data_IF_578963138898
#
_entry.id   IF_578963138898
#
_cell.length_a   1.000
_cell.length_b   1.000
_cell.length_c   1.000
_cell.angle_alpha   90.00
_cell.angle_beta   90.00
_cell.angle_gamma   90.00
#
_symmetry.space_group_name_H-M   'P 1'
#
loop_
_entity.id
_entity.type
_entity.pdbx_description
1 polymer ?
#
# COMPACT_ATOMS: atom_id res chain seq x y z
N UNK A 1 -89.79 -69.47 54.93
CA UNK A 1 -91.63 -69.24 54.96
C UNK A 1 -92.01 -68.66 53.09
N UNK A 2 -91.90 -69.70 52.26
CA UNK A 2 -93.14 -70.58 52.38
C UNK A 2 -94.35 -69.52 52.00
N UNK A 3 -95.35 -69.66 50.59
CA UNK A 3 -95.81 -69.95 49.98
C UNK A 3 -95.94 -69.30 48.56
N UNK A 4 -95.84 -70.01 47.37
CA UNK A 4 -97.23 -70.05 46.94
C UNK A 4 -97.66 -69.00 45.89
N UNK A 5 -97.35 -68.61 44.89
CA UNK A 5 -98.83 -68.58 43.82
C UNK A 5 -98.30 -67.49 42.29
N UNK A 6 -97.88 -68.13 41.38
CA UNK A 6 -99.14 -69.17 40.10
C UNK A 6 -98.31 -69.32 38.97
N UNK A 7 -98.10 -70.57 39.05
CA UNK A 7 -97.83 -71.32 37.30
C UNK A 7 -99.06 -71.76 36.91
N UNK A 8 -99.04 -70.16 35.83
CA UNK A 8 -99.85 -70.20 34.48
C UNK A 8 -98.75 -70.42 33.04
N UNK A 9 -98.03 -71.60 33.19
CA UNK A 9 -97.57 -71.49 31.78
C UNK A 9 -98.24 -72.60 31.22
N UNK A 10 -99.47 -72.00 30.29
CA UNK A 10 -99.61 -72.94 29.19
C UNK A 10 -100.75 -71.37 28.48
N UNK A 11 -100.84 -70.67 28.23
CA UNK A 11 -101.59 -69.29 27.30
C UNK A 11 -100.32 -69.22 26.16
N UNK A 12 -99.95 -69.24 24.76
CA UNK A 12 -99.03 -68.92 23.86
C UNK A 12 -98.70 -66.92 23.93
N UNK A 13 -99.23 -66.16 24.91
CA UNK A 13 -99.49 -65.12 25.30
C UNK A 13 -98.27 -64.82 26.08
N UNK A 14 -98.01 -65.36 27.05
CA UNK A 14 -97.08 -65.45 28.10
C UNK A 14 -95.94 -65.76 27.46
N UNK A 15 -95.49 -66.73 26.85
CA UNK A 15 -94.28 -67.07 25.97
C UNK A 15 -93.78 -66.13 25.19
N UNK A 16 -94.69 -65.56 24.25
CA UNK A 16 -94.09 -64.20 23.54
C UNK A 16 -93.75 -62.96 24.14
N UNK A 17 -94.90 -62.89 25.33
CA UNK A 17 -94.08 -61.74 26.17
C UNK A 17 -92.29 -62.28 26.73
N UNK A 18 -92.11 -63.34 27.42
CA UNK A 18 -91.05 -63.53 27.80
C UNK A 18 -89.92 -63.37 26.48
N UNK A 19 -90.26 -63.90 25.07
CA UNK A 19 -89.58 -63.83 24.37
C UNK A 19 -89.31 -62.52 23.64
N UNK A 20 -90.15 -61.67 23.64
CA UNK A 20 -89.90 -60.33 23.82
C UNK A 20 -89.44 -59.46 24.54
N UNK A 21 -89.16 -59.74 25.82
CA UNK A 21 -88.17 -59.31 27.05
C UNK A 21 -86.72 -59.75 26.68
N UNK A 22 -86.51 -60.95 26.72
CA UNK A 22 -85.02 -61.36 26.35
C UNK A 22 -84.61 -60.93 25.04
N UNK A 23 -85.24 -60.40 23.69
CA UNK A 23 -85.11 -60.12 22.29
C UNK A 23 -84.66 -58.72 23.08
N UNK A 24 -85.33 -57.16 23.52
CA UNK A 24 -85.05 -56.37 24.41
C UNK A 24 -84.06 -55.95 25.00
N UNK A 25 -83.33 -57.24 25.63
CA UNK A 25 -82.55 -57.37 26.66
C UNK A 25 -81.24 -57.83 25.83
N UNK A 26 -81.33 -58.46 24.81
CA UNK A 26 -80.15 -58.58 23.95
C UNK A 26 -80.21 -57.40 23.04
N UNK A 27 -81.15 -56.79 23.14
CA UNK A 27 -81.02 -55.85 21.90
C UNK A 27 -80.84 -54.64 22.58
N UNK A 28 -80.61 -54.41 23.75
CA UNK A 28 -80.28 -53.20 24.55
C UNK A 28 -78.46 -53.75 25.19
N UNK A 29 -77.76 -54.96 24.87
CA UNK A 29 -77.10 -55.55 25.50
C UNK A 29 -76.15 -54.91 23.80
N UNK A 30 -76.68 -55.07 22.82
CA UNK A 30 -75.86 -54.84 21.24
C UNK A 30 -75.47 -53.77 21.40
N UNK A 31 -76.65 -52.98 21.78
CA UNK A 31 -76.82 -51.35 22.05
C UNK A 31 -75.26 -50.54 22.48
N UNK A 32 -75.30 -51.52 23.54
CA UNK A 32 -74.28 -51.16 24.75
C UNK A 32 -73.00 -51.57 23.71
N UNK A 33 -73.03 -52.58 23.51
CA UNK A 33 -71.38 -52.85 22.41
C UNK A 33 -71.33 -52.41 21.64
N UNK A 34 -72.34 -51.46 20.40
CA UNK A 34 -72.46 -50.45 19.50
C UNK A 34 -71.98 -49.38 19.95
N UNK A 35 -72.32 -49.22 21.33
CA UNK A 35 -71.71 -47.73 21.71
C UNK A 35 -70.74 -47.91 21.52
N UNK A 36 -69.90 -48.46 22.35
CA UNK A 36 -68.34 -48.72 22.89
C UNK A 36 -67.72 -49.26 21.49
N UNK A 37 -67.94 -50.17 20.63
CA UNK A 37 -67.68 -50.50 19.26
C UNK A 37 -67.01 -48.64 18.36
N UNK A 38 -68.47 -47.75 18.54
CA UNK A 38 -68.28 -46.55 18.02
C UNK A 38 -66.83 -45.37 19.00
N UNK A 39 -66.82 -45.86 20.08
CA UNK A 39 -65.63 -44.86 20.73
C UNK A 39 -64.28 -45.80 20.25
N UNK A 40 -64.46 -46.71 20.70
CA UNK A 40 -63.05 -47.09 20.46
C UNK A 40 -62.91 -46.96 18.69
N UNK A 41 -63.44 -46.53 18.15
CA UNK A 41 -63.71 -46.43 16.29
C UNK A 41 -62.77 -44.89 16.04
N UNK A 42 -63.65 -43.90 17.26
CA UNK A 42 -62.84 -42.44 17.83
C UNK A 42 -61.70 -42.88 18.14
N UNK A 43 -61.49 -43.26 19.13
CA UNK A 43 -59.98 -43.36 19.89
C UNK A 43 -58.62 -44.05 18.61
N UNK A 44 -59.26 -44.79 17.46
CA UNK A 44 -58.07 -45.38 17.08
C UNK A 44 -57.97 -44.42 15.63
N UNK A 45 -59.21 -43.31 15.34
CA UNK A 45 -58.41 -42.26 14.61
C UNK A 45 -57.81 -41.29 15.17
N UNK A 46 -58.17 -40.91 16.87
CA UNK A 46 -57.01 -40.13 17.16
C UNK A 46 -55.93 -40.78 17.43
N UNK A 47 -55.51 -42.24 17.67
CA UNK A 47 -54.11 -42.79 17.64
C UNK A 47 -53.35 -42.85 16.06
N UNK A 48 -54.03 -42.44 14.97
CA UNK A 48 -54.05 -42.27 13.58
C UNK A 48 -53.34 -41.20 13.14
N UNK A 49 -54.07 -39.97 13.72
CA UNK A 49 -53.25 -38.64 13.97
C UNK A 49 -51.99 -38.92 14.31
N UNK A 50 -52.11 -39.12 15.99
CA UNK A 50 -50.92 -38.90 17.03
C UNK A 50 -49.85 -39.29 16.09
N UNK A 51 -49.99 -41.13 15.46
CA UNK A 51 -49.23 -41.70 14.92
C UNK A 51 -48.46 -40.54 13.29
N UNK A 52 -49.38 -39.43 12.77
CA UNK A 52 -48.97 -38.68 11.72
C UNK A 52 -48.19 -37.75 12.33
N UNK A 53 -48.27 -37.25 13.57
CA UNK A 53 -47.43 -36.44 14.70
C UNK A 53 -46.25 -36.59 14.78
N UNK A 54 -46.02 -37.52 15.11
CA UNK A 54 -44.60 -38.31 15.26
C UNK A 54 -43.88 -38.55 14.24
N UNK A 55 -44.49 -39.33 13.25
CA UNK A 55 -43.85 -39.55 12.27
C UNK A 55 -43.21 -38.07 11.67
N UNK A 56 -44.41 -37.24 11.60
CA UNK A 56 -43.39 -35.70 10.90
C UNK A 56 -42.76 -35.32 12.08
N UNK A 57 -42.81 -35.34 13.69
CA UNK A 57 -41.85 -34.67 14.56
C UNK A 57 -40.60 -35.57 14.16
N UNK A 58 -40.58 -37.04 13.71
CA UNK A 58 -39.28 -37.85 13.27
C UNK A 58 -38.87 -37.31 12.17
N UNK A 59 -39.16 -36.68 11.33
CA UNK A 59 -38.57 -36.30 10.40
C UNK A 59 -37.99 -34.77 10.71
N UNK A 60 -38.06 -34.14 11.31
CA UNK A 60 -38.34 -32.92 11.81
C UNK A 60 -36.53 -33.09 12.64
N UNK A 61 -36.48 -34.06 13.52
CA UNK A 61 -35.39 -34.56 14.15
C UNK A 61 -34.38 -34.88 13.85
N UNK A 62 -35.00 -35.56 11.93
CA UNK A 62 -33.54 -35.93 11.34
C UNK A 62 -32.81 -34.63 10.67
N UNK A 63 -33.83 -34.24 10.06
CA UNK A 63 -33.33 -32.67 10.13
C UNK A 63 -32.68 -31.84 10.66
N UNK A 64 -32.91 -31.86 11.34
CA UNK A 64 -32.12 -30.84 12.79
C UNK A 64 -31.10 -31.40 13.31
N UNK A 65 -30.87 -32.78 13.22
CA UNK A 65 -29.45 -33.61 13.58
C UNK A 65 -28.20 -33.33 12.13
N UNK A 66 -28.86 -33.44 10.98
CA UNK A 66 -28.31 -33.12 9.92
C UNK A 66 -27.78 -32.10 9.97
N UNK A 67 -28.23 -30.92 10.31
CA UNK A 67 -27.34 -29.09 10.47
C UNK A 67 -27.26 -29.12 11.23
N UNK A 68 -27.07 -29.92 12.61
CA UNK A 68 -26.08 -29.97 13.66
C UNK A 68 -25.02 -30.75 13.20
N UNK A 69 -24.52 -30.93 12.25
CA UNK A 69 -23.68 -32.04 12.17
C UNK A 69 -22.67 -31.25 11.20
N UNK A 70 -23.54 -30.29 10.02
CA UNK A 70 -22.93 -29.14 9.19
C UNK A 70 -22.64 -28.30 9.87
N UNK A 71 -23.21 -27.43 11.27
CA UNK A 71 -22.70 -26.26 11.79
C UNK A 71 -21.49 -26.67 12.67
N UNK A 72 -21.12 -27.83 13.47
CA UNK A 72 -19.95 -28.64 13.63
C UNK A 72 -18.62 -28.40 13.13
N UNK A 73 -19.12 -29.49 11.83
CA UNK A 73 -18.49 -29.09 10.71
C UNK A 73 -17.89 -27.59 9.98
N UNK A 74 -18.60 -26.56 10.06
CA UNK A 74 -18.25 -25.66 10.04
C UNK A 74 -17.29 -24.97 11.09
N UNK A 75 -18.05 -25.16 12.31
CA UNK A 75 -17.12 -24.64 13.53
C UNK A 75 -16.02 -25.23 13.46
N UNK A 76 -15.24 -26.40 13.35
CA UNK A 76 -14.21 -26.68 13.51
C UNK A 76 -13.09 -26.19 12.38
N UNK A 77 -13.73 -26.02 11.15
CA UNK A 77 -12.74 -25.43 9.95
C UNK A 77 -12.55 -23.29 10.53
N UNK A 78 -13.45 -23.26 11.02
CA UNK A 78 -13.63 -21.48 11.82
C UNK A 78 -12.96 -21.54 12.57
N UNK A 79 -12.53 -22.37 13.61
CA UNK A 79 -11.64 -22.42 14.70
C UNK A 79 -10.06 -22.73 14.40
N UNK A 80 -9.72 -23.80 13.34
CA UNK A 80 -8.45 -23.63 12.37
C UNK A 80 -8.06 -22.82 11.95
N UNK A 81 -9.07 -21.96 11.14
CA UNK A 81 -8.70 -20.04 10.65
C UNK A 81 -8.36 -19.43 11.46
N UNK A 82 -9.31 -19.51 12.63
CA UNK A 82 -8.89 -18.93 13.80
C UNK A 82 -7.55 -19.17 14.20
N UNK A 83 -6.91 -20.33 14.96
CA UNK A 83 -5.85 -20.45 15.39
C UNK A 83 -4.65 -19.78 14.03
N UNK A 84 -4.73 -20.61 12.75
CA UNK A 84 -3.66 -20.32 11.86
C UNK A 84 -3.49 -18.13 11.97
N UNK A 85 -4.87 -17.44 12.21
CA UNK A 85 -4.83 -16.30 12.22
C UNK A 85 -3.96 -15.92 13.56
N UNK A 86 -4.20 -16.28 14.52
CA UNK A 86 -3.73 -16.16 15.73
C UNK A 86 -2.24 -16.13 15.67
N UNK A 87 -1.36 -17.53 15.24
CA UNK A 87 -0.23 -17.63 15.35
C UNK A 87 0.46 -16.74 14.40
N UNK A 88 -0.36 -16.05 12.90
CA UNK A 88 0.30 -14.88 12.08
C UNK A 88 0.56 -13.71 12.79
N UNK A 89 -0.56 -13.24 13.25
CA UNK A 89 -0.55 -12.00 14.32
C UNK A 89 0.43 -12.27 15.24
N UNK A 90 0.89 -13.11 15.96
CA UNK A 90 2.07 -13.58 16.90
C UNK A 90 2.94 -13.02 16.34
N UNK A 91 3.37 -13.33 14.77
CA UNK A 91 4.99 -13.40 13.94
C UNK A 91 4.73 -11.80 13.82
N UNK A 92 3.67 -11.30 13.45
CA UNK A 92 3.92 -9.58 13.07
C UNK A 92 4.06 -9.03 14.46
N UNK A 93 3.56 -9.38 15.45
CA UNK A 93 3.63 -8.33 16.50
C UNK A 93 5.40 -8.94 17.13
N UNK A 94 6.07 -9.88 17.12
CA UNK A 94 7.22 -9.97 16.91
C UNK A 94 8.16 -9.24 15.70
N UNK A 95 7.85 -9.35 14.50
CA UNK A 95 8.40 -8.53 13.96
C UNK A 95 8.32 -6.79 14.02
N UNK A 96 7.00 -6.48 14.45
CA UNK A 96 7.05 -4.71 14.66
C UNK A 96 7.72 -4.79 15.82
N UNK A 97 7.95 -5.46 16.89
CA UNK A 97 8.44 -4.81 17.88
C UNK A 97 10.49 -5.23 17.73
N UNK A 98 10.48 -5.91 16.82
CA UNK A 98 11.98 -6.05 16.40
C UNK A 98 12.12 -4.65 15.19
N UNK A 99 11.49 -4.24 14.69
CA UNK A 99 11.96 -2.58 13.82
C UNK A 99 11.09 -2.02 14.56
N UNK A 100 11.14 -1.42 15.86
CA UNK A 100 10.54 -0.50 16.52
C UNK A 100 12.01 -0.51 17.60
N UNK A 101 12.82 -1.54 18.10
CA UNK A 101 14.40 -1.76 18.41
C UNK A 101 15.15 -1.25 17.69
N UNK A 102 15.53 -1.39 16.51
CA UNK A 102 15.98 -1.06 15.54
C UNK A 102 15.95 0.54 15.33
N UNK A 103 14.55 0.83 15.34
CA UNK A 103 14.03 2.12 15.23
C UNK A 103 14.58 3.57 16.88
N UNK A 104 14.41 2.60 17.52
CA UNK A 104 15.10 3.26 18.45
C UNK A 104 16.81 3.39 18.73
N UNK A 105 17.40 2.53 17.95
CA UNK A 105 18.78 2.51 18.40
C UNK A 105 19.23 3.82 17.34
N UNK A 106 18.27 3.88 16.44
CA UNK A 106 18.90 4.61 15.28
C UNK A 106 18.80 6.07 15.73
N UNK A 107 17.51 6.27 16.67
CA UNK A 107 17.28 7.45 17.32
C UNK A 107 18.24 7.56 18.06
N UNK A 108 19.08 6.81 18.56
CA UNK A 108 20.19 7.39 19.39
C UNK A 108 21.42 7.55 18.75
N UNK A 109 21.52 7.11 17.68
CA UNK A 109 22.81 7.36 16.09
C UNK A 109 22.53 8.48 16.08
N UNK A 110 21.10 9.29 15.80
CA UNK A 110 20.71 10.38 14.95
C UNK A 110 21.23 11.31 16.49
N UNK A 111 21.24 11.29 17.52
CA UNK A 111 21.82 12.46 18.53
C UNK A 111 23.30 12.11 18.63
N UNK A 112 24.04 11.62 18.42
CA UNK A 112 25.46 11.40 18.10
C UNK A 112 25.95 11.85 16.76
N UNK A 113 26.01 13.34 16.43
CA UNK A 113 26.64 14.04 14.77
C UNK A 113 28.40 14.03 15.03
N UNK A 114 28.36 13.30 13.93
CA UNK A 114 29.45 13.61 13.41
C UNK A 114 29.54 12.52 12.41
N UNK A 115 29.38 11.42 11.37
CA UNK A 115 29.63 10.69 10.66
C UNK A 115 28.44 9.73 9.81
N UNK A 116 27.04 10.29 9.97
CA UNK A 116 25.76 9.05 9.88
C UNK A 116 25.20 9.00 8.56
N UNK A 117 25.47 9.73 7.52
CA UNK A 117 24.72 10.06 6.58
C UNK A 117 25.11 9.04 5.34
N UNK A 118 25.39 8.37 5.30
CA UNK A 118 25.55 6.84 4.46
C UNK A 118 24.84 5.89 5.17
N UNK A 119 24.94 5.60 6.59
CA UNK A 119 23.68 4.77 7.55
C UNK A 119 22.11 5.17 7.11
N UNK A 120 21.92 6.12 7.12
CA UNK A 120 20.74 6.79 7.11
C UNK A 120 20.81 6.71 5.97
N UNK A 121 21.44 6.94 4.71
CA UNK A 121 20.41 6.25 3.40
C UNK A 121 20.43 5.34 2.95
N UNK A 122 20.73 3.99 3.63
CA UNK A 122 20.61 2.87 3.62
C UNK A 122 19.78 2.45 4.67
N UNK A 123 19.29 2.79 5.22
CA UNK A 123 18.07 2.60 6.36
C UNK A 123 16.99 3.12 5.49
N UNK A 124 16.82 4.04 5.17
CA UNK A 124 16.17 4.76 4.75
C UNK A 124 15.57 3.94 3.55
N UNK A 125 16.51 3.60 2.44
CA UNK A 125 16.35 2.91 1.41
C UNK A 125 15.53 1.54 2.18
N UNK A 126 16.22 0.97 3.34
CA UNK A 126 15.09 -0.26 3.59
C UNK A 126 13.67 -0.22 3.47
N UNK A 127 13.55 0.56 4.65
CA UNK A 127 12.49 1.55 5.28
C UNK A 127 11.39 1.39 3.80
N UNK A 128 11.39 1.86 2.76
CA UNK A 128 11.49 2.21 0.99
C UNK A 128 11.00 0.84 0.95
N UNK A 129 11.43 -0.42 0.83
CA UNK A 129 11.35 -1.55 0.11
C UNK A 129 10.51 -2.22 1.16
N UNK A 130 10.51 -2.12 2.70
CA UNK A 130 9.86 -2.27 3.15
C UNK A 130 8.17 -2.36 3.13
N UNK A 131 7.84 -0.91 2.86
CA UNK A 131 6.63 -0.37 2.85
C UNK A 131 6.37 -0.17 1.18
N UNK A 132 7.05 -0.71 0.24
CA UNK A 132 6.80 -1.37 -0.99
C UNK A 132 6.39 -2.94 -1.11
N UNK A 133 6.92 -3.57 -0.15
CA UNK A 133 6.35 -4.92 -0.11
C UNK A 133 4.63 -4.91 1.00
N UNK A 134 4.33 -4.12 1.44
CA UNK A 134 3.03 -4.01 1.41
C UNK A 134 2.49 -3.54 0.41
N UNK A 135 1.86 -4.42 -0.69
CA UNK A 135 0.79 -4.44 -1.44
C UNK A 135 -0.13 -3.51 -0.72
N UNK A 136 -0.88 -2.61 -1.99
CA UNK A 136 -2.42 -2.11 -1.93
C UNK A 136 -3.71 -3.35 -1.04
N UNK A 137 -4.00 -3.59 0.10
CA UNK A 137 -4.70 -4.45 0.66
C UNK A 137 -5.91 -4.61 -0.35
N UNK A 138 -5.64 -5.48 -1.03
CA UNK A 138 -7.06 -6.05 -1.86
C UNK A 138 -7.27 -7.03 -1.21
N UNK A 139 -8.31 -7.11 -0.51
CA UNK A 139 -9.01 -8.41 -0.15
C UNK A 139 -10.44 -7.94 0.06
N UNK A 140 -11.14 -8.78 -0.64
CA UNK A 140 -12.80 -8.51 -0.93
C UNK A 140 -13.32 -8.91 0.45
N UNK A 141 -14.63 -8.48 0.89
CA UNK A 141 -15.27 -8.84 1.69
C UNK A 141 -15.33 -7.85 3.00
N UNK A 142 -16.72 -7.81 3.69
CA UNK A 142 -17.68 -6.63 3.94
C UNK A 142 -17.64 -7.62 5.70
N UNK A 143 -17.27 -6.35 6.42
CA UNK A 143 -18.18 -6.11 7.66
C UNK A 143 -17.34 -5.43 8.84
N UNK A 144 -15.92 -4.81 9.05
CA UNK A 144 -15.20 -4.20 9.13
C UNK A 144 -14.35 -3.00 8.32
N UNK A 145 -15.44 -2.06 7.62
CA UNK A 145 -14.75 -0.88 6.76
C UNK A 145 -13.93 -0.37 7.70
N UNK A 146 -14.34 0.16 9.39
CA UNK A 146 -13.81 1.26 9.32
C UNK A 146 -12.46 1.13 9.98
N UNK A 147 -12.28 0.18 10.49
CA UNK A 147 -10.79 -0.70 10.89
C UNK A 147 -10.40 -0.44 9.91
N UNK A 148 -10.19 -1.63 8.80
CA UNK A 148 -9.55 -1.47 7.25
C UNK A 148 -9.03 0.05 6.77
N UNK A 149 -10.10 1.15 6.81
CA UNK A 149 -9.83 2.31 6.20
C UNK A 149 -8.59 2.89 7.53
N UNK A 150 -9.13 2.97 8.43
CA UNK A 150 -7.81 3.43 9.48
C UNK A 150 -6.43 2.57 8.66
N UNK A 151 -6.12 1.55 9.00
CA UNK A 151 -5.07 1.18 8.66
C UNK A 151 -4.72 1.92 7.03
N UNK A 152 -5.96 1.35 5.78
CA UNK A 152 -4.88 1.94 4.74
C UNK A 152 -4.78 3.60 4.63
N UNK A 153 -5.56 4.24 5.60
CA UNK A 153 -5.00 5.54 5.98
C UNK A 153 -3.75 5.65 6.55
N UNK A 154 -3.41 5.14 7.30
CA UNK A 154 -2.20 5.05 8.24
C UNK A 154 -1.30 4.73 7.61
N UNK A 155 -1.13 3.46 6.35
CA UNK A 155 -0.10 3.46 6.10
C UNK A 155 0.36 4.18 4.57
N UNK A 156 -1.08 5.22 4.40
CA UNK A 156 -0.82 6.19 3.27
C UNK A 156 0.31 6.86 3.71
N UNK A 157 -0.25 7.61 4.61
CA UNK A 157 0.22 8.82 5.96
C UNK A 157 1.66 8.29 6.03
N UNK A 158 1.88 7.46 6.53
CA UNK A 158 3.48 6.26 6.53
C UNK A 158 4.43 7.13 5.13
N UNK A 159 3.78 6.12 4.50
CA UNK A 159 4.50 6.20 3.06
C UNK A 159 4.61 8.03 2.62
N UNK A 160 3.92 8.75 2.97
CA UNK A 160 4.02 10.61 2.22
C UNK A 160 5.01 10.51 3.31
N UNK A 161 5.20 10.25 4.83
CA UNK A 161 5.82 11.21 5.39
C UNK A 161 7.16 10.47 5.53
N UNK A 162 7.24 9.20 5.39
CA UNK A 162 8.66 8.31 4.30
C UNK A 162 9.28 8.87 2.98
N UNK A 163 8.69 9.19 2.32
CA UNK A 163 8.99 9.83 1.20
C UNK A 163 9.06 11.41 1.34
N UNK A 164 8.55 12.00 1.97
CA UNK A 164 9.40 13.57 2.22
C UNK A 164 10.57 13.28 3.06
N UNK A 165 10.88 12.23 3.66
CA UNK A 165 12.05 12.04 5.10
C UNK A 165 13.22 11.44 4.07
N UNK A 166 13.05 10.82 3.31
CA UNK A 166 13.61 10.52 2.10
C UNK A 166 14.67 11.76 0.59
N UNK A 167 13.16 12.75 0.42
CA UNK A 167 13.55 13.88 -0.32
C UNK A 167 14.70 14.83 0.36
N UNK A 168 13.77 15.09 1.85
CA UNK A 168 14.93 16.01 2.47
C UNK A 168 16.15 15.63 3.11
N UNK A 169 16.61 13.80 3.12
CA UNK A 169 17.97 13.03 3.58
C UNK A 169 18.44 13.13 2.28
N UNK A 170 18.16 13.36 1.23
CA UNK A 170 18.73 13.05 -0.06
C UNK A 170 19.12 14.71 -0.50
N UNK A 171 18.58 15.21 0.26
CA UNK A 171 19.40 16.68 0.31
C UNK A 171 20.72 17.10 0.75
N UNK A 172 21.43 15.95 1.85
CA UNK A 172 22.02 16.55 2.38
C UNK A 172 23.24 15.61 1.71
N UNK A 173 24.39 15.71 1.07
CA UNK A 173 25.98 15.10 0.87
C UNK A 173 26.23 14.52 1.51
N UNK A 174 26.52 12.63 1.49
CA UNK A 174 27.11 12.06 1.95
C UNK A 174 28.36 12.01 2.40
N UNK A 175 28.90 12.76 1.06
CA UNK A 175 30.55 13.19 1.11
C UNK A 175 31.24 13.97 1.49
N UNK A 176 30.69 15.23 1.74
CA UNK A 176 30.52 17.01 2.03
C UNK A 176 29.79 17.01 3.37
N UNK A 177 28.61 16.49 3.99
CA UNK A 177 27.46 16.81 4.43
C UNK A 177 26.75 18.34 4.50
N UNK A 178 26.92 18.89 3.13
CA UNK A 178 26.51 19.96 2.28
C UNK A 178 25.18 19.92 2.61
N UNK A 179 24.40 20.68 2.97
CA UNK A 179 22.88 20.93 2.88
C UNK A 179 22.12 21.76 1.30
N UNK A 180 21.50 20.83 0.44
CA UNK A 180 21.24 21.54 -0.92
C UNK A 180 19.38 21.95 -0.75
N UNK A 181 19.01 22.09 0.88
CA UNK A 181 17.71 22.54 0.47
C UNK A 181 17.42 23.89 -0.02
N UNK A 182 18.10 24.87 0.40
CA UNK A 182 18.03 26.39 -0.22
C UNK A 182 18.13 26.14 -1.86
N UNK A 183 18.82 25.14 -2.55
CA UNK A 183 18.74 25.21 -4.37
C UNK A 183 17.62 24.60 -4.47
N UNK A 184 17.34 23.41 -3.54
CA UNK A 184 16.11 22.83 -4.04
C UNK A 184 14.63 23.89 -3.95
N UNK A 185 14.52 24.90 -2.98
CA UNK A 185 13.39 25.59 -2.56
C UNK A 185 13.44 26.66 -3.83
N UNK A 186 15.02 26.93 -4.44
CA UNK A 186 15.00 28.37 -5.63
C UNK A 186 14.79 27.50 -6.83
N UNK A 187 14.72 26.69 -6.80
CA UNK A 187 14.06 25.78 -8.33
C UNK A 187 12.69 25.07 -8.42
N UNK A 188 12.46 25.10 -6.85
CA UNK A 188 10.43 24.63 -6.61
C UNK A 188 10.29 26.03 -7.27
N UNK A 189 10.93 27.24 -6.34
CA UNK A 189 9.74 28.19 -6.74
C UNK A 189 10.28 29.32 -8.30
N UNK A 190 11.18 28.59 -8.97
CA UNK A 190 11.38 28.51 -10.11
C UNK A 190 12.38 29.78 -10.33
N UNK A 191 13.02 30.24 -9.67
CA UNK A 191 14.15 31.45 -8.94
C UNK A 191 15.16 31.32 -9.58
N UNK A 192 15.25 30.65 -11.38
CA UNK A 192 16.35 30.43 -12.02
C UNK A 192 17.82 30.66 -11.85
N UNK A 193 17.59 32.35 -11.87
CA UNK A 193 19.01 32.79 -11.45
C UNK A 193 19.74 32.65 -10.55
N UNK A 194 19.02 33.03 -9.27
CA UNK A 194 19.16 33.00 -7.89
C UNK A 194 19.74 31.25 -7.45
N UNK A 195 18.88 30.14 -8.16
CA UNK A 195 19.14 29.06 -8.66
C UNK A 195 20.61 28.69 -8.88
N UNK A 196 20.99 29.02 -10.22
CA UNK A 196 22.18 29.41 -10.74
C UNK A 196 23.22 29.58 -10.24
N UNK A 197 22.83 31.28 -9.53
CA UNK A 197 24.22 31.31 -8.23
C UNK A 197 24.16 31.08 -6.85
N UNK A 198 23.34 29.93 -6.58
CA UNK A 198 23.54 29.04 -5.41
C UNK A 198 23.90 27.91 -5.51
N UNK A 199 23.98 27.31 -6.96
CA UNK A 199 24.73 26.04 -7.96
C UNK A 199 26.16 26.55 -7.87
N UNK A 200 26.92 27.42 -8.24
CA UNK A 200 27.54 28.03 -8.29
C UNK A 200 28.55 28.57 -7.04
N UNK A 201 27.66 29.24 -5.79
CA UNK A 201 27.87 28.74 -4.56
C UNK A 201 28.32 27.51 -3.37
N UNK A 202 27.62 26.23 -4.09
CA UNK A 202 27.60 25.21 -3.42
C UNK A 202 28.77 24.95 -4.27
N UNK A 203 29.49 24.80 -5.73
CA UNK A 203 30.05 24.25 -5.72
C UNK A 203 31.74 24.92 -5.40
N UNK A 204 31.72 26.38 -5.23
CA UNK A 204 33.02 26.79 -5.03
C UNK A 204 33.24 26.36 -3.25
N UNK A 205 31.86 26.11 -2.28
CA UNK A 205 31.99 25.52 -1.21
C UNK A 205 32.79 24.04 -1.21
N UNK A 206 32.27 23.41 -1.93
CA UNK A 206 32.68 21.98 -2.10
C UNK A 206 33.92 21.40 -2.66
N UNK A 207 34.46 22.39 -3.53
CA UNK A 207 35.58 22.70 -4.19
C UNK A 207 37.21 23.41 -3.00
N UNK A 208 36.41 23.46 -1.88
CA UNK A 208 37.58 24.07 -0.77
C UNK A 208 37.96 25.76 -0.97
N UNK A 209 37.10 25.91 -2.25
CA UNK A 209 37.81 27.70 -3.13
C UNK A 209 37.31 28.85 -1.79
N UNK A 210 36.16 28.70 -1.32
CA UNK A 210 36.16 29.52 -0.46
C UNK A 210 36.53 30.82 0.66
N UNK A 211 37.80 30.17 0.40
CA UNK A 211 39.16 31.21 1.67
C UNK A 211 40.06 32.03 0.36
N UNK A 212 39.52 31.45 -0.77
CA UNK A 212 40.63 32.45 -1.82
C UNK A 212 40.08 33.07 -2.72
N UNK A 213 38.59 33.75 -2.46
CA UNK A 213 37.65 34.56 -3.45
C UNK A 213 37.78 34.47 -4.68
N UNK A 214 38.37 33.22 -4.85
CA UNK A 214 37.50 32.57 -6.58
C UNK A 214 36.48 32.21 -6.99
N UNK A 215 35.73 32.90 -8.07
CA UNK A 215 33.93 32.38 -8.26
C UNK A 215 34.67 31.62 -8.89
N UNK A 216 35.14 30.61 -9.24
CA UNK A 216 34.99 29.53 -10.92
C UNK A 216 35.88 28.68 -10.43
N UNK A 217 36.19 27.75 -11.22
CA UNK A 217 36.74 26.10 -10.88
C UNK A 217 37.62 25.74 -12.30
N UNK A 218 38.98 25.62 -11.69
CA UNK A 218 40.59 24.90 -12.50
C UNK A 218 39.90 23.79 -13.30
N UNK A 219 41.01 23.12 -14.05
CA UNK A 219 41.18 21.65 -13.90
C UNK A 219 41.10 20.93 -12.98
N UNK A 220 42.17 21.75 -11.64
CA UNK A 220 42.40 20.89 -10.88
C UNK A 220 41.20 20.30 -9.65
N UNK A 221 39.94 21.50 -9.79
CA UNK A 221 38.73 21.32 -8.57
C UNK A 221 38.05 20.33 -9.85
N UNK A 222 38.09 20.74 -10.86
CA UNK A 222 36.60 19.87 -11.48
C UNK A 222 36.71 18.53 -11.02
N UNK A 223 38.26 18.60 -11.45
CA UNK A 223 38.89 16.76 -11.26
C UNK A 223 38.78 15.91 -9.98
N UNK A 224 38.62 16.56 -8.33
CA UNK A 224 38.50 16.36 -7.31
C UNK A 224 36.64 16.87 -6.79
N UNK A 225 36.40 17.36 -7.92
CA UNK A 225 34.66 17.73 -7.00
C UNK A 225 34.09 16.45 -6.87
N UNK A 226 33.56 16.41 -5.48
CA UNK A 226 32.53 14.98 -5.36
C UNK A 226 31.65 14.99 -5.79
N UNK A 227 31.37 13.64 -6.50
CA UNK A 227 30.03 12.81 -7.43
C UNK A 227 28.98 13.03 -6.99
N UNK A 228 28.89 12.41 -5.64
CA UNK A 228 27.25 12.67 -4.86
C UNK A 228 26.93 13.77 -4.82
N UNK A 229 28.19 15.12 -4.47
CA UNK A 229 27.53 16.11 -4.62
C UNK A 229 26.84 16.39 -5.92
N UNK A 230 27.99 16.44 -6.96
CA UNK A 230 27.44 16.24 -8.48
C UNK A 230 25.86 15.69 -8.93
N UNK A 231 25.66 14.49 -8.42
CA UNK A 231 24.13 13.84 -8.68
C UNK A 231 23.48 14.87 -7.75
N UNK A 232 23.25 15.26 -6.83
CA UNK A 232 22.46 15.69 -6.03
C UNK A 232 21.68 16.73 -7.02
N UNK A 233 23.11 17.86 -7.19
CA UNK A 233 22.33 19.28 -8.21
C UNK A 233 22.00 18.92 -9.28
N UNK A 234 22.66 17.82 -10.02
CA UNK A 234 22.03 17.42 -11.36
C UNK A 234 20.54 16.80 -11.36
N UNK A 235 20.07 16.20 -10.17
CA UNK A 235 18.73 15.68 -9.88
C UNK A 235 18.02 17.02 -9.82
N UNK A 236 18.16 17.57 -9.09
CA UNK A 236 17.43 18.83 -8.42
C UNK A 236 16.88 19.73 -9.94
N UNK A 237 17.81 19.92 -10.96
CA UNK A 237 17.77 21.00 -11.80
C UNK A 237 16.76 19.68 -12.90
N UNK A 238 17.44 18.89 -13.13
CA UNK A 238 16.63 18.19 -14.05
C UNK A 238 14.99 17.78 -13.49
N UNK A 239 14.75 17.49 -12.17
CA UNK A 239 13.55 17.45 -11.65
C UNK A 239 12.38 18.34 -12.07
N UNK A 240 12.82 20.25 -11.37
CA UNK A 240 12.73 21.06 -11.51
C UNK A 240 12.79 21.98 -12.90
N UNK A 241 13.05 21.15 -13.52
CA UNK A 241 12.83 21.90 -15.19
C UNK A 241 11.96 20.99 -15.96
N UNK A 242 11.23 19.80 -15.63
CA UNK A 242 11.05 18.64 -16.35
C UNK A 242 11.85 18.12 -16.98
N UNK A 243 13.18 18.23 -16.65
CA UNK A 243 13.98 17.22 -17.33
C UNK A 243 14.64 18.18 -19.06
N UNK A 244 14.50 19.84 -18.98
CA UNK A 244 14.95 20.17 -19.75
C UNK A 244 16.71 20.99 -19.36
N UNK A 245 17.03 21.22 -18.11
CA UNK A 245 18.14 21.48 -17.54
C UNK A 245 18.77 20.79 -16.72
N UNK A 246 20.31 20.84 -16.54
CA UNK A 246 21.03 19.43 -15.87
C UNK A 246 22.25 19.69 -16.21
N UNK A 247 23.55 19.72 -15.69
CA UNK A 247 24.36 18.56 -16.34
C UNK A 247 24.53 17.79 -17.42
N UNK A 248 23.74 16.76 -16.39
CA UNK A 248 23.80 15.55 -17.35
C UNK A 248 22.70 15.86 -19.06
N UNK A 249 21.79 16.48 -18.88
CA UNK A 249 21.11 17.28 -20.27
C UNK A 249 22.28 17.97 -21.04
N UNK A 250 23.05 18.70 -20.73
CA UNK A 250 24.50 19.18 -21.67
C UNK A 250 25.10 18.05 -21.80
N UNK A 251 25.28 17.26 -20.98
CA UNK A 251 26.23 16.12 -21.47
C UNK A 251 25.84 15.28 -22.48
N UNK A 252 24.61 15.08 -22.79
CA UNK A 252 23.50 14.75 -23.75
C UNK A 252 24.14 15.14 -25.14
N UNK A 253 23.82 16.62 -24.96
CA UNK A 253 23.80 17.75 -26.25
C UNK A 253 25.31 17.44 -26.61
N UNK A 254 26.04 17.65 -25.56
CA UNK A 254 27.43 17.66 -25.73
C UNK A 254 28.23 16.37 -26.63
N UNK A 255 27.24 14.95 -26.17
CA UNK A 255 28.06 13.85 -26.74
C UNK A 255 27.00 13.37 -28.05
N UNK A 256 26.00 14.41 -28.57
CA UNK A 256 25.38 14.34 -29.58
C UNK A 256 25.98 15.06 -30.45
N UNK A 257 27.29 15.76 -30.51
CA UNK A 257 27.93 16.97 -31.61
C UNK A 257 28.83 16.19 -32.23
N UNK A 258 28.84 16.11 -33.67
CA UNK A 258 29.78 15.23 -34.58
C UNK A 258 30.28 15.97 -35.18
N UNK A 259 31.31 16.19 -35.26
CA UNK A 259 32.42 17.63 -36.44
C UNK A 259 33.64 16.87 -36.70
N UNK A 260 32.95 17.01 -38.40
CA UNK A 260 34.16 16.04 -39.73
C UNK A 260 35.79 16.64 -39.26
N UNK A 261 35.70 17.59 -39.14
CA UNK A 261 37.21 17.99 -38.74
C UNK A 261 37.51 18.47 -37.30
N UNK A 262 38.37 17.73 -36.24
CA UNK A 262 38.51 17.91 -34.88
C UNK A 262 39.14 19.27 -34.74
N UNK A 263 39.51 20.45 -34.60
CA UNK A 263 40.00 21.33 -33.92
C UNK A 263 39.79 21.45 -32.78
N UNK A 264 40.54 21.94 -31.93
CA UNK A 264 40.86 21.05 -30.44
C UNK A 264 39.77 21.50 -29.81
N UNK A 265 38.71 22.31 -30.22
CA UNK A 265 37.44 22.82 -29.09
C UNK A 265 35.91 22.92 -30.10
N UNK A 266 35.63 22.54 -31.19
CA UNK A 266 34.59 23.27 -31.78
C UNK A 266 33.52 22.41 -31.22
N UNK A 267 33.55 21.22 -30.62
CA UNK A 267 32.75 20.63 -30.01
C UNK A 267 31.95 21.15 -28.89
N UNK A 268 32.56 21.86 -28.00
CA UNK A 268 32.32 22.37 -27.01
C UNK A 268 32.01 24.31 -27.44
N UNK A 269 32.35 24.59 -28.08
CA UNK A 269 32.05 25.96 -29.17
C UNK A 269 30.42 25.49 -29.75
N UNK A 270 30.44 24.52 -29.95
CA UNK A 270 29.22 23.86 -30.76
C UNK A 270 28.07 23.72 -29.82
N UNK A 271 28.67 23.05 -28.69
CA UNK A 271 27.81 22.99 -27.53
C UNK A 271 27.27 24.24 -26.56
N UNK A 272 28.19 25.32 -26.70
CA UNK A 272 27.52 26.79 -26.25
C UNK A 272 26.66 27.50 -27.34
N UNK A 273 26.89 27.07 -28.58
CA UNK A 273 25.69 27.23 -29.19
C UNK A 273 24.85 26.73 -29.33
N UNK A 274 23.99 25.78 -29.28
CA UNK A 274 23.35 25.08 -28.99
C UNK A 274 22.06 25.20 -27.42
N UNK A 275 23.21 25.27 -26.45
CA UNK A 275 22.68 25.68 -24.74
C UNK A 275 22.27 26.98 -25.16
N UNK A 276 22.86 28.05 -26.08
CA UNK A 276 22.61 29.35 -25.76
C UNK A 276 23.24 29.72 -25.01
N UNK A 277 24.92 29.35 -24.83
CA UNK A 277 25.61 30.15 -23.64
C UNK A 277 26.69 30.58 -24.93
N UNK A 278 26.69 30.67 -26.56
CA UNK A 278 27.03 31.64 -27.52
C UNK A 278 25.82 32.29 -28.23
N UNK A 279 26.26 33.46 -28.57
CA UNK A 279 25.71 34.38 -29.98
C UNK A 279 27.17 34.90 -30.50
N UNK A 280 26.63 34.90 -31.88
CA UNK A 280 28.09 35.23 -32.77
C UNK A 280 29.00 35.17 -32.44
N UNK A 281 29.69 33.63 -32.49
CA UNK A 281 30.88 33.36 -31.89
C UNK A 281 31.15 33.40 -31.00
N UNK A 282 30.60 34.30 -29.99
CA UNK A 282 30.87 35.38 -28.70
C UNK A 282 30.18 34.70 -27.56
N UNK A 283 30.97 33.54 -26.48
CA UNK A 283 30.76 33.70 -25.13
C UNK A 283 29.71 34.37 -24.51
N UNK A 284 28.15 34.55 -23.50
CA UNK A 284 27.59 35.51 -23.34
C UNK A 284 28.18 35.70 -21.81
N UNK A 285 28.53 36.59 -21.21
CA UNK A 285 28.75 37.00 -19.71
C UNK A 285 27.41 36.53 -19.11
N UNK A 286 27.63 36.46 -18.30
CA UNK A 286 26.41 36.30 -16.73
C UNK A 286 25.06 37.08 -17.14
N UNK A 287 25.22 38.37 -17.20
CA UNK A 287 24.08 39.18 -16.99
C UNK A 287 23.42 38.98 -18.46
N UNK A 288 24.01 38.26 -19.55
CA UNK A 288 23.42 38.30 -20.80
C UNK A 288 22.42 36.78 -21.41
N UNK A 289 22.85 36.11 -20.00
CA UNK A 289 21.96 34.70 -20.26
C UNK A 289 20.65 34.73 -19.77
N UNK A 290 19.90 33.48 -20.41
CA UNK A 290 18.38 33.53 -19.84
C UNK A 290 18.18 33.08 -19.00
N UNK A 291 17.38 33.72 -18.02
CA UNK A 291 17.41 33.10 -16.40
C UNK A 291 15.59 32.73 -16.50
N UNK A 292 15.06 31.83 -17.36
CA UNK A 292 13.92 31.03 -18.08
C UNK A 292 13.69 29.95 -18.55
N UNK A 293 12.72 29.15 -18.05
CA UNK A 293 12.37 28.00 -18.47
C UNK A 293 12.09 27.79 -20.29
N UNK A 294 12.01 29.21 -20.82
CA UNK A 294 12.05 29.03 -22.18
C UNK A 294 13.30 29.00 -22.74
N UNK A 295 14.24 29.27 -22.43
CA UNK A 295 15.54 28.81 -22.61
C UNK A 295 15.47 27.57 -23.06
N UNK A 296 16.99 27.47 -23.66
CA UNK A 296 17.65 26.49 -24.52
C UNK A 296 17.67 25.04 -24.08
N UNK A 297 17.45 23.67 -24.42
CA UNK A 297 18.22 22.83 -23.70
C UNK A 297 19.16 22.89 -22.68
N UNK A 298 19.71 22.76 -21.91
CA UNK A 298 20.65 22.27 -20.95
C UNK A 298 21.31 23.80 -21.15
N UNK A 299 20.54 24.80 -21.20
CA UNK A 299 21.28 26.38 -20.95
C UNK A 299 21.86 26.66 -19.20
N UNK A 300 21.08 26.01 -18.57
CA UNK A 300 21.06 25.89 -17.29
C UNK A 300 21.54 24.72 -16.49
N UNK A 301 22.28 24.52 -15.46
CA UNK A 301 22.97 25.38 -14.69
C UNK A 301 24.13 25.67 -15.62
N UNK A 302 24.61 27.29 -15.34
CA UNK A 302 25.82 27.99 -16.30
C UNK A 302 26.84 27.58 -16.39
N UNK A 303 27.32 26.27 -16.93
CA UNK A 303 28.31 25.57 -17.10
C UNK A 303 29.53 26.82 -16.95
N UNK A 304 29.47 27.79 -18.52
CA UNK A 304 30.48 28.64 -18.82
C UNK A 304 30.55 29.55 -17.68
N UNK A 305 29.82 30.12 -16.67
CA UNK A 305 29.90 30.78 -15.86
C UNK A 305 30.41 30.18 -14.53
N UNK A 306 30.27 28.77 -14.53
CA UNK A 306 30.90 28.06 -13.23
C UNK A 306 32.25 28.08 -13.75
N UNK A 307 32.71 27.47 -14.59
CA UNK A 307 33.92 27.55 -15.13
C UNK A 307 35.03 28.47 -15.37
N UNK A 308 34.15 29.81 -15.54
CA UNK A 308 34.72 30.85 -15.39
C UNK A 308 34.87 31.34 -17.03
N UNK A 309 34.14 31.67 -17.68
CA UNK A 309 33.91 32.27 -19.45
C UNK A 309 35.26 33.51 -19.67
N UNK A 310 35.55 34.66 -18.56
CA UNK A 310 36.86 35.09 -19.34
C UNK A 310 38.11 34.92 -18.10
N UNK A 311 38.46 33.55 -18.22
CA UNK A 311 39.45 32.93 -17.45
C UNK A 311 40.34 32.01 -18.16
N UNK A 312 40.03 32.42 -19.51
CA UNK A 312 41.38 31.38 -20.30
C UNK A 312 40.61 30.60 -21.29
N UNK A 313 40.95 29.40 -21.83
CA UNK A 313 40.04 28.63 -22.69
C UNK A 313 39.11 27.90 -21.42
N UNK A 314 37.49 28.30 -21.70
CA UNK A 314 36.91 27.42 -20.93
C UNK A 314 36.14 26.89 -21.60
N UNK A 315 36.48 26.04 -23.12
CA UNK A 315 36.64 25.14 -23.47
C UNK A 315 36.79 23.70 -23.15
N UNK A 316 38.08 23.78 -22.93
CA UNK A 316 38.90 22.52 -22.17
C UNK A 316 37.92 22.31 -20.47
N UNK A 317 37.65 23.30 -20.36
CA UNK A 317 36.91 22.86 -18.55
C UNK A 317 35.42 22.39 -18.54
N UNK A 318 34.69 23.20 -19.92
CA UNK A 318 33.55 22.16 -19.99
C UNK A 318 33.79 20.59 -20.63
N UNK A 319 35.06 20.24 -21.25
CA UNK A 319 35.12 18.96 -21.46
C UNK A 319 35.48 18.58 -20.75
N UNK A 320 36.21 18.45 -19.89
CA UNK A 320 36.53 18.05 -17.90
C UNK A 320 35.63 17.93 -17.97
N UNK A 321 34.69 18.99 -17.25
CA UNK A 321 33.28 18.55 -16.57
C UNK A 321 32.29 17.35 -17.00
N UNK A 322 32.03 17.53 -18.22
CA UNK A 322 30.80 16.99 -19.38
C UNK A 322 31.69 15.47 -19.66
N UNK A 323 32.72 15.42 -19.40
CA UNK A 323 33.29 13.76 -19.67
C UNK A 323 33.35 12.95 -18.30
N UNK A 324 33.44 13.29 -17.34
CA UNK A 324 32.83 12.64 -16.10
C UNK A 324 31.36 11.51 -16.13
N UNK A 325 32.18 10.34 -15.44
CA UNK A 325 31.62 9.28 -15.74
C UNK A 325 29.83 9.33 -15.13
N UNK A 326 30.13 10.25 -13.62
CA UNK A 326 29.14 10.53 -13.02
C UNK A 326 27.61 11.31 -13.51
N UNK A 327 28.38 11.63 -14.56
CA UNK A 327 26.86 12.67 -15.04
C UNK A 327 26.11 11.67 -15.74
N UNK A 328 26.15 10.33 -16.03
CA UNK A 328 24.93 9.53 -16.58
C UNK A 328 23.47 9.40 -15.87
N UNK A 329 22.44 9.24 -16.52
CA UNK A 329 21.27 9.48 -16.51
C UNK A 329 21.52 7.82 -15.25
#
# INVERSE_FOLDING_TARGET
MSKAGNDNWKTPLGVYERSIAELRRTREEIQAEMHNLRQMQVSLGELSNLKAELEDSQVKIQTLKTDLDKTKAELITTQKIASEAQHRVADAEREANSAQKELQNLKQLMNNNESSNPQLIEIVSKLQEQLAQLAPINTASSQDDDFKRQIIQSISDLRSQVSKLSDELMLVSPATGKDYTKLRNLLADREWRKADEETLNLIVKISNRDRDGWRWLDRGEIALFPWQDLRIINRLWVEYSSGRFGFSVQKQIWQSINVANNNNFEVEKTLGDRVGWRVNNNWLKYDELTFDISASEGHLPSTVHILGVDKGRVEDRIRLLLSRRELQI
#
